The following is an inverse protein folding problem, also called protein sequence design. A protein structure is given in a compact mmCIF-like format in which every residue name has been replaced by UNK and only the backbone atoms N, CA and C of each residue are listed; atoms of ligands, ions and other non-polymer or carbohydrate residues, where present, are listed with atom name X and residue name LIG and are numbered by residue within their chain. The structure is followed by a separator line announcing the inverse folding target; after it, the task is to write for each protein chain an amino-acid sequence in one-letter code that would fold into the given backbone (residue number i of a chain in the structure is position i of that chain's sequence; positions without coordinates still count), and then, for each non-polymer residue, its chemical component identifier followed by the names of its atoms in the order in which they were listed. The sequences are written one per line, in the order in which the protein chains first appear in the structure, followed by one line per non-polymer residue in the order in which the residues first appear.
data_IF_323996132206
#
_entry.id   IF_323996132206
#
_cell.length_a   1.000
_cell.length_b   1.000
_cell.length_c   1.000
_cell.angle_alpha   90.00
_cell.angle_beta   90.00
_cell.angle_gamma   90.00
#
_symmetry.space_group_name_H-M   'P 1'
#
loop_
_entity.id
_entity.type
_entity.pdbx_description
1 polymer ?
#
# COMPACT_ATOMS: atom_id res chain seq x y z
N UNK A 1 -27.13 -27.31 -25.68
CA UNK A 1 -27.42 -25.94 -26.31
C UNK A 1 -26.92 -25.22 -25.96
N UNK A 2 -26.75 -24.47 -27.51
CA UNK A 2 -25.73 -23.57 -28.00
C UNK A 2 -26.02 -22.17 -27.32
N UNK A 3 -24.73 -21.59 -26.35
CA UNK A 3 -24.84 -20.38 -25.84
C UNK A 3 -23.72 -19.89 -26.59
N UNK A 4 -24.58 -19.10 -27.99
CA UNK A 4 -23.63 -18.12 -27.90
C UNK A 4 -23.91 -17.09 -27.13
N UNK A 5 -22.80 -16.67 -26.70
CA UNK A 5 -22.79 -15.41 -25.98
C UNK A 5 -21.74 -14.16 -26.04
N UNK A 6 -21.06 -14.11 -27.22
CA UNK A 6 -19.94 -13.48 -27.69
C UNK A 6 -20.84 -13.14 -28.74
N UNK A 7 -20.32 -11.46 -28.87
CA UNK A 7 -21.45 -10.21 -29.77
C UNK A 7 -22.85 -9.90 -29.07
N UNK A 8 -23.25 -10.44 -27.73
CA UNK A 8 -24.86 -10.14 -27.17
C UNK A 8 -24.08 -9.06 -26.14
N UNK A 9 -24.67 -8.00 -25.77
CA UNK A 9 -24.93 -7.16 -24.69
C UNK A 9 -25.61 -7.70 -23.63
N UNK A 10 -24.73 -8.19 -23.00
CA UNK A 10 -24.68 -8.84 -21.45
C UNK A 10 -24.24 -8.22 -20.20
N UNK A 11 -24.82 -8.55 -18.59
CA UNK A 11 -24.83 -7.76 -17.62
C UNK A 11 -23.38 -8.40 -17.15
N UNK A 12 -22.65 -7.44 -16.89
CA UNK A 12 -21.08 -7.65 -16.43
C UNK A 12 -21.70 -8.64 -14.94
N UNK A 13 -20.41 -9.90 -14.89
CA UNK A 13 -20.91 -10.70 -13.61
C UNK A 13 -20.44 -9.82 -12.27
N UNK A 14 -20.08 -8.88 -12.13
CA UNK A 14 -19.67 -7.87 -11.26
C UNK A 14 -20.70 -7.15 -10.85
N UNK A 15 -21.43 -6.43 -11.78
CA UNK A 15 -22.02 -5.41 -12.28
C UNK A 15 -22.61 -4.97 -10.51
N UNK A 16 -23.97 -6.56 -10.43
CA UNK A 16 -24.77 -6.10 -9.23
C UNK A 16 -24.03 -5.48 -7.86
N UNK A 17 -22.96 -6.90 -7.55
CA UNK A 17 -22.49 -6.30 -6.17
C UNK A 17 -22.30 -4.76 -6.23
N UNK A 18 -21.26 -4.31 -7.69
CA UNK A 18 -20.52 -2.79 -7.14
C UNK A 18 -21.68 -2.23 -6.91
N UNK A 19 -22.82 -2.00 -7.73
CA UNK A 19 -23.94 -1.04 -7.96
C UNK A 19 -25.01 -1.40 -6.37
N UNK A 20 -24.64 -1.75 -5.78
CA UNK A 20 -25.38 -2.23 -4.38
C UNK A 20 -24.54 -2.51 -3.35
N UNK A 21 -23.25 -2.14 -3.47
CA UNK A 21 -22.02 -1.79 -2.43
C UNK A 21 -21.76 -3.23 -1.88
N UNK A 22 -21.98 -4.15 -2.09
CA UNK A 22 -22.12 -5.41 -1.91
C UNK A 22 -20.45 -6.23 -2.47
N UNK A 23 -20.09 -5.00 -2.74
CA UNK A 23 -18.38 -5.77 -3.94
C UNK A 23 -17.65 -5.30 -2.23
N UNK A 24 -16.84 -6.10 -2.22
CA UNK A 24 -15.89 -5.83 -0.91
C UNK A 24 -14.46 -5.42 -1.17
N UNK A 25 -14.02 -4.61 -1.26
CA UNK A 25 -12.78 -4.24 -1.42
C UNK A 25 -11.74 -4.31 -0.19
N UNK A 26 -10.10 -3.91 -0.64
CA UNK A 26 -9.25 -3.94 0.33
C UNK A 26 -9.54 -2.90 1.92
N UNK A 27 -10.54 -1.62 1.16
CA UNK A 27 -10.34 -0.93 2.59
C UNK A 27 -11.27 -1.21 3.64
N UNK A 28 -12.50 -2.14 3.28
CA UNK A 28 -13.21 -3.08 3.70
C UNK A 28 -13.16 -4.06 4.66
N UNK A 29 -11.69 -4.31 4.33
CA UNK A 29 -11.32 -5.80 5.42
C UNK A 29 -10.88 -5.02 6.67
N UNK A 30 -10.85 -5.56 7.45
CA UNK A 30 -11.15 -4.98 8.54
C UNK A 30 -11.02 -6.81 9.44
N UNK A 31 -9.59 -6.54 10.41
CA UNK A 31 -9.04 -7.81 10.86
C UNK A 31 -8.40 -7.05 12.43
N UNK A 32 -8.80 -7.83 13.55
CA UNK A 32 -8.61 -7.86 14.73
C UNK A 32 -7.14 -7.67 15.02
N UNK A 33 -6.65 -6.58 15.78
CA UNK A 33 -5.69 -6.01 16.30
C UNK A 33 -4.83 -5.06 14.56
N UNK A 34 -5.51 -5.21 13.87
CA UNK A 34 -4.69 -4.48 12.85
C UNK A 34 -4.17 -3.00 12.99
N UNK A 35 -3.06 -2.88 12.49
CA UNK A 35 -2.92 -1.79 12.57
C UNK A 35 -3.31 -0.82 11.26
N UNK A 36 -2.80 0.31 11.71
CA UNK A 36 -2.72 1.55 10.43
C UNK A 36 -1.58 2.37 9.49
N UNK A 37 -1.27 1.76 8.64
CA UNK A 37 -0.05 2.08 8.10
C UNK A 37 0.12 3.56 7.06
N UNK A 38 1.16 4.55 7.55
CA UNK A 38 0.75 5.98 6.81
C UNK A 38 2.33 5.39 6.21
N UNK A 39 2.34 6.93 5.15
CA UNK A 39 3.68 6.83 4.68
C UNK A 39 4.25 8.24 4.43
N UNK A 40 5.60 8.60 4.44
CA UNK A 40 6.05 9.81 4.38
C UNK A 40 6.90 10.07 3.54
N UNK A 41 6.64 10.93 2.62
CA UNK A 41 7.15 10.85 1.29
C UNK A 41 8.00 12.23 1.35
N UNK A 42 9.27 12.30 0.53
CA UNK A 42 10.25 13.18 0.06
C UNK A 42 9.75 14.49 -0.14
N UNK A 43 9.32 15.85 0.52
CA UNK A 43 9.31 16.75 0.19
C UNK A 43 9.77 17.67 -1.43
N UNK A 44 11.07 17.32 -1.35
CA UNK A 44 11.75 17.32 -2.54
C UNK A 44 11.90 16.64 -3.61
N UNK A 45 12.57 17.43 -5.33
CA UNK A 45 12.30 16.59 -6.23
C UNK A 45 13.33 15.64 -6.42
N UNK A 46 14.92 15.71 -5.76
CA UNK A 46 16.04 15.10 -5.40
C UNK A 46 16.75 15.73 -4.27
N UNK A 47 17.04 14.49 -3.97
CA UNK A 47 18.25 14.75 -2.72
C UNK A 47 18.70 13.00 -2.02
N UNK A 48 19.62 13.14 -1.11
CA UNK A 48 20.14 12.19 -0.12
C UNK A 48 19.94 12.66 1.01
N UNK A 49 20.02 11.51 1.74
CA UNK A 49 19.68 11.18 2.94
C UNK A 49 21.16 11.46 4.29
N UNK A 50 21.69 12.08 4.60
CA UNK A 50 22.61 12.37 5.36
C UNK A 50 22.54 12.21 7.10
N UNK A 51 21.02 12.38 7.33
CA UNK A 51 20.73 12.00 8.69
C UNK A 51 19.60 11.88 8.66
N UNK A 52 18.52 11.14 9.68
CA UNK A 52 17.18 10.88 9.81
C UNK A 52 16.99 11.13 11.55
N UNK A 53 16.28 12.11 11.82
CA UNK A 53 15.55 11.97 13.64
C UNK A 53 14.17 11.57 13.29
N UNK A 54 13.99 10.20 13.95
CA UNK A 54 12.40 10.39 14.35
C UNK A 54 12.48 10.24 15.89
N UNK A 55 12.93 10.75 16.62
CA UNK A 55 12.67 10.93 17.80
C UNK A 55 11.31 11.80 18.40
N UNK A 56 10.47 12.05 17.94
CA UNK A 56 9.73 13.08 18.09
C UNK A 56 8.17 11.88 17.83
N UNK A 57 8.19 11.15 16.43
CA UNK A 57 7.78 10.67 15.82
C UNK A 57 7.35 9.00 16.38
N UNK A 58 8.33 8.50 17.39
CA UNK A 58 8.38 7.37 18.09
C UNK A 58 7.88 7.37 19.58
N UNK A 59 7.56 8.94 19.96
CA UNK A 59 7.26 9.62 21.27
C UNK A 59 5.78 9.91 21.11
N UNK A 60 4.83 9.74 19.63
CA UNK A 60 3.32 10.03 19.32
C UNK A 60 2.92 8.72 19.96
N UNK A 61 1.67 9.07 20.99
CA UNK A 61 0.48 8.19 20.98
C UNK A 61 0.02 7.41 19.96
N UNK A 62 0.11 6.04 20.36
CA UNK A 62 -0.71 5.05 19.10
C UNK A 62 0.40 4.37 18.29
N UNK A 63 1.91 4.92 17.99
CA UNK A 63 3.00 4.85 17.22
C UNK A 63 3.45 2.99 18.28
N UNK A 64 2.94 2.39 16.98
CA UNK A 64 3.57 0.84 17.46
C UNK A 64 5.26 0.42 16.82
N UNK A 65 5.02 1.05 15.54
CA UNK A 65 6.57 1.22 14.68
C UNK A 65 6.64 1.75 13.81
N UNK A 66 7.74 2.06 13.12
CA UNK A 66 8.43 3.27 12.10
C UNK A 66 9.63 2.26 11.52
N UNK A 67 9.16 2.26 10.17
CA UNK A 67 9.83 1.08 9.25
C UNK A 67 10.24 2.02 8.90
N UNK A 68 11.56 1.60 8.47
CA UNK A 68 12.90 2.76 7.41
C UNK A 68 13.43 1.90 5.81
N UNK A 69 13.51 1.61 4.83
CA UNK A 69 14.37 1.38 4.08
C UNK A 69 15.92 0.33 5.06
N UNK A 70 16.20 0.07 5.69
CA UNK A 70 17.39 -0.82 6.71
C UNK A 70 16.62 -1.69 7.28
N UNK A 71 14.73 -1.95 7.43
CA UNK A 71 13.92 -2.91 8.16
C UNK A 71 13.65 -3.80 6.67
N UNK A 72 14.39 -3.42 6.04
CA UNK A 72 13.83 -4.68 4.49
C UNK A 72 14.42 -5.44 4.36
N UNK A 73 13.92 -6.74 4.41
CA UNK A 73 14.57 -7.73 4.09
C UNK A 73 14.94 -8.58 2.93
N UNK A 74 15.99 -8.90 2.01
CA UNK A 74 15.95 -9.53 0.59
C UNK A 74 16.52 -8.31 -0.14
N UNK A 75 15.87 -8.62 -1.28
CA UNK A 75 16.46 -7.96 -2.34
C UNK A 75 15.47 -6.67 -1.96
N UNK A 76 16.15 -5.60 -2.64
CA UNK A 76 16.06 -4.15 -2.26
C UNK A 76 16.23 -3.21 -4.13
N UNK A 77 16.02 -4.55 -5.23
CA UNK A 77 15.11 -3.92 -5.98
C UNK A 77 13.96 -4.27 -6.74
N UNK A 78 13.00 -3.77 -7.12
CA UNK A 78 11.36 -3.71 -7.53
C UNK A 78 11.61 -3.28 -9.06
N UNK A 79 10.55 -4.13 -9.54
CA UNK A 79 10.03 -3.92 -11.24
C UNK A 79 9.34 -5.23 -11.69
N UNK A 80 8.34 -4.64 -12.01
CA UNK A 80 7.84 -6.09 -13.24
C UNK A 80 8.38 -6.38 -14.27
N UNK A 81 9.05 -6.10 -15.29
CA UNK A 81 9.84 -5.98 -16.24
C UNK A 81 11.16 -6.18 -15.96
N UNK A 82 11.62 -4.90 -15.27
CA UNK A 82 13.20 -4.79 -14.77
C UNK A 82 13.21 -4.04 -13.31
N UNK A 83 13.86 -4.70 -12.97
CA UNK A 83 13.78 -4.04 -11.32
C UNK A 83 14.48 -2.87 -11.15
N UNK A 84 14.19 -1.65 -11.51
CA UNK A 84 15.30 -0.59 -11.48
C UNK A 84 15.33 0.16 -9.99
N UNK A 85 13.71 -0.05 -9.34
CA UNK A 85 13.33 1.32 -8.49
C UNK A 85 13.33 0.33 -6.82
N UNK A 86 13.73 0.80 -5.88
CA UNK A 86 13.66 0.88 -4.76
C UNK A 86 12.58 0.21 -3.94
N UNK A 87 12.01 -0.92 -3.42
CA UNK A 87 10.58 -1.47 -2.18
C UNK A 87 10.26 -0.02 -1.67
N UNK A 88 10.93 0.83 -1.23
CA UNK A 88 11.03 2.05 -0.08
C UNK A 88 11.81 3.16 -1.20
N UNK A 89 11.07 4.22 -1.69
CA UNK A 89 12.06 5.24 -2.35
C UNK A 89 12.58 6.04 -1.18
N UNK A 90 13.15 6.41 -1.34
CA UNK A 90 14.18 6.62 0.14
C UNK A 90 13.70 7.35 1.31
N UNK A 91 12.53 8.15 0.95
CA UNK A 91 11.70 8.31 2.38
C UNK A 91 10.28 7.80 2.11
N UNK A 92 9.89 6.58 2.99
CA UNK A 92 8.25 6.43 3.34
C UNK A 92 8.56 5.94 4.51
N UNK A 93 8.34 7.06 5.71
CA UNK A 93 8.35 5.90 7.09
C UNK A 93 6.83 5.77 7.18
N UNK A 94 6.83 4.27 7.31
CA UNK A 94 5.31 3.64 7.40
C UNK A 94 5.16 3.98 9.28
N UNK A 95 4.51 4.51 9.34
CA UNK A 95 3.79 5.09 10.82
C UNK A 95 2.80 3.89 11.58
N UNK A 96 3.28 2.60 11.97
CA UNK A 96 1.85 2.14 12.47
C UNK A 96 1.17 2.34 13.98
N UNK A 97 -0.06 2.95 14.09
CA UNK A 97 -0.70 3.65 14.90
C UNK A 97 -2.26 2.42 14.62
N UNK A 98 -2.52 2.12 16.36
CA UNK A 98 -3.70 1.06 17.30
C UNK A 98 -4.51 2.26 16.65
#
# INVERSE_FOLDING_TARGET
MTTTLVGNEVARVDGLAKVSGKAIYGDDIKMANMLYGVCRFVDIPAGRIDSLDLSEARNVPGVVRIATWEDIPGEKSLGVIIPDYPPSFAMKLHIAVM
#
